data_IF_388368126348
#
_entry.id   IF_388368126348
#
_cell.length_a   1.000
_cell.length_b   1.000
_cell.length_c   1.000
_cell.angle_alpha   90.00
_cell.angle_beta   90.00
_cell.angle_gamma   90.00
#
_symmetry.space_group_name_H-M   'P 1'
#
loop_
_entity.id
_entity.type
_entity.pdbx_description
1 polymer ?
#
# COMPACT_ATOMS: atom_id res chain seq x y z
N UNK A 1 -2.39 10.41 11.31
CA UNK A 1 -1.86 9.50 10.25
C UNK A 1 -2.99 7.92 10.83
N UNK A 2 -2.55 7.12 9.44
CA UNK A 2 -3.05 5.98 9.84
C UNK A 2 -2.46 5.11 8.64
N UNK A 3 -2.53 3.88 9.08
CA UNK A 3 -1.73 2.79 8.59
C UNK A 3 -2.59 2.03 7.69
N UNK A 4 -2.07 1.63 6.41
CA UNK A 4 -2.97 0.93 5.18
C UNK A 4 -3.78 -0.03 6.38
N UNK A 5 -2.84 -0.75 6.84
CA UNK A 5 -3.53 -2.29 7.68
C UNK A 5 -3.03 -2.11 9.00
N UNK A 6 -3.93 -2.18 9.91
CA UNK A 6 -4.35 -2.33 11.52
C UNK A 6 -5.24 -3.43 11.74
N UNK A 7 -5.02 -3.71 13.43
CA UNK A 7 -6.08 -4.71 14.30
C UNK A 7 -5.38 -4.79 15.23
N UNK A 8 -5.93 -4.63 16.58
CA UNK A 8 -5.87 -5.04 17.79
C UNK A 8 -5.48 -6.82 17.69
N UNK A 9 -5.63 -7.77 16.62
CA UNK A 9 -5.72 -8.68 17.01
C UNK A 9 -4.61 -9.04 15.89
N UNK A 10 -3.85 -9.87 16.10
CA UNK A 10 -2.64 -9.81 14.94
C UNK A 10 -3.35 -11.06 13.70
N UNK A 11 -3.73 -11.84 14.71
CA UNK A 11 -4.33 -12.80 13.24
C UNK A 11 -5.17 -12.38 12.28
N UNK A 12 -5.76 -11.32 12.66
CA UNK A 12 -6.28 -10.32 11.72
C UNK A 12 -5.94 -9.65 11.06
N UNK A 13 -4.55 -8.54 11.59
CA UNK A 13 -4.01 -8.03 11.44
C UNK A 13 -3.09 -8.62 9.97
N UNK A 14 -2.44 -9.71 9.91
CA UNK A 14 -2.04 -10.97 9.32
C UNK A 14 -2.97 -11.33 8.25
N UNK A 15 -4.59 -11.51 8.12
CA UNK A 15 -5.36 -12.14 7.24
C UNK A 15 -5.76 -10.33 6.49
N UNK A 16 -5.39 -9.00 7.00
CA UNK A 16 -5.69 -8.01 6.20
C UNK A 16 -4.62 -7.63 5.34
N UNK A 17 -3.25 -8.15 5.76
CA UNK A 17 -1.68 -8.27 5.06
C UNK A 17 -2.32 -8.99 4.00
N UNK A 18 -2.21 -10.12 3.82
CA UNK A 18 -2.54 -11.33 2.77
C UNK A 18 -3.50 -10.58 1.98
N UNK A 19 -4.80 -10.11 2.09
CA UNK A 19 -5.58 -9.62 1.51
C UNK A 19 -5.19 -8.69 0.84
N UNK A 20 -4.62 -7.30 1.21
CA UNK A 20 -4.17 -6.65 0.24
C UNK A 20 -4.86 -5.30 0.43
N UNK A 21 -6.01 -5.40 0.41
CA UNK A 21 -6.70 -4.41 0.36
C UNK A 21 -6.99 -3.19 1.53
N UNK A 22 -6.62 -1.77 1.03
CA UNK A 22 -6.33 -0.83 1.83
C UNK A 22 -7.36 0.12 1.17
N UNK A 23 -7.83 1.47 2.39
CA UNK A 23 -7.99 2.71 1.39
C UNK A 23 -7.06 3.76 1.58
N UNK A 24 -7.62 4.30 0.28
CA UNK A 24 -6.37 5.67 0.48
C UNK A 24 -7.34 6.67 0.12
N UNK A 25 -7.54 7.64 1.37
CA UNK A 25 -8.31 8.86 0.83
C UNK A 25 -8.28 9.88 -0.22
N UNK A 26 -9.21 10.29 -0.22
CA UNK A 26 -9.80 11.18 -1.36
C UNK A 26 -9.08 12.68 -1.73
N UNK A 27 -8.39 12.98 -0.40
CA UNK A 27 -7.40 14.24 -0.47
C UNK A 27 -6.25 13.72 -0.99
N UNK A 28 -5.84 12.15 -1.42
CA UNK A 28 -4.34 11.68 -1.68
C UNK A 28 -4.52 12.03 -3.31
N UNK A 29 -3.34 13.20 -4.00
CA UNK A 29 -3.56 13.56 -5.64
C UNK A 29 -3.29 11.85 -5.96
N UNK A 30 -3.90 11.76 -7.12
CA UNK A 30 -3.84 11.03 -7.89
C UNK A 30 -3.12 10.21 -8.34
N UNK A 31 -1.86 10.74 -8.93
CA UNK A 31 -0.36 10.11 -8.43
C UNK A 31 0.21 9.03 -7.63
N UNK A 32 -0.21 10.04 -6.37
CA UNK A 32 0.44 8.90 -5.43
C UNK A 32 -0.54 8.18 -5.03
N UNK A 33 -2.02 8.20 -5.39
CA UNK A 33 -2.56 6.81 -4.96
C UNK A 33 -2.53 5.84 -5.86
N UNK A 34 -1.82 6.06 -7.26
CA UNK A 34 -1.51 4.93 -8.04
C UNK A 34 0.29 4.51 -7.60
N UNK A 35 0.95 5.32 -7.52
CA UNK A 35 2.10 4.91 -6.73
C UNK A 35 1.91 4.45 -5.25
N UNK A 36 0.91 4.55 -4.29
CA UNK A 36 0.61 3.49 -3.37
C UNK A 36 0.57 2.46 -3.57
N UNK A 37 -0.67 1.78 -4.12
CA UNK A 37 -1.25 0.67 -4.77
C UNK A 37 0.01 0.46 -5.73
N UNK A 38 1.14 0.71 -6.85
CA UNK A 38 2.47 -0.25 -7.28
C UNK A 38 2.88 -0.51 -5.93
N UNK A 39 3.24 0.29 -4.70
CA UNK A 39 4.23 -0.20 -3.67
C UNK A 39 3.62 -1.24 -2.53
N UNK A 40 2.48 -0.82 -2.02
CA UNK A 40 1.49 -1.83 -1.87
C UNK A 40 1.06 -2.57 -2.18
N UNK A 41 1.73 -3.71 -2.97
CA UNK A 41 1.30 -5.20 -3.69
C UNK A 41 1.36 -6.31 -3.13
N UNK A 42 0.52 -7.25 -3.04
CA UNK A 42 0.86 -8.63 -2.47
C UNK A 42 1.74 -9.70 -2.94
N UNK A 43 1.90 -9.24 -4.77
CA UNK A 43 2.68 -10.25 -5.40
C UNK A 43 3.70 -9.25 -5.01
N UNK A 44 4.69 -10.14 -4.91
CA UNK A 44 6.38 -9.05 -5.16
C UNK A 44 6.35 -9.09 -6.26
N UNK A 45 5.85 -10.07 -7.48
CA UNK A 45 7.04 -9.56 -8.70
C UNK A 45 5.86 -8.87 -9.21
N UNK A 46 4.72 -8.21 -8.52
CA UNK A 46 3.71 -7.28 -9.50
C UNK A 46 3.97 -5.84 -8.45
N UNK A 47 5.03 -6.24 -7.42
CA UNK A 47 5.65 -4.66 -6.77
C UNK A 47 6.18 -3.72 -7.63
N UNK A 48 6.05 -3.20 -7.75
CA UNK A 48 6.89 -1.74 -8.47
C UNK A 48 8.46 -1.82 -7.60
N UNK A 49 9.57 -2.54 -8.26
CA UNK A 49 10.35 -1.77 -8.26
C UNK A 49 11.07 -0.72 -7.18
N UNK A 50 11.84 -0.40 -6.27
CA UNK A 50 12.18 0.96 -5.90
C UNK A 50 13.04 1.98 -7.01
N UNK A 51 14.06 1.39 -7.87
CA UNK A 51 14.50 1.87 -9.03
C UNK A 51 13.31 2.55 -9.84
N UNK A 52 11.77 2.24 -9.76
CA UNK A 52 11.31 2.75 -10.55
C UNK A 52 10.27 3.69 -9.89
N UNK A 53 10.37 3.38 -8.81
CA UNK A 53 9.93 5.17 -7.98
C UNK A 53 10.09 5.97 -8.45
N UNK A 54 9.27 7.01 -8.48
CA UNK A 54 9.58 8.64 -8.93
C UNK A 54 10.49 9.25 -7.96
N UNK A 55 11.39 9.52 -8.31
CA UNK A 55 12.68 10.59 -7.59
C UNK A 55 11.68 11.64 -7.56
N UNK A 56 11.25 12.09 -5.94
CA UNK A 56 10.74 13.14 -5.59
C UNK A 56 12.18 13.65 -4.90
N UNK A 57 12.31 15.11 -5.81
CA UNK A 57 13.47 16.05 -5.56
C UNK A 57 12.73 17.39 -4.72
#
# INVERSE_FOLDING_TARGET
>A
GALPFDDDNLRQLLEKVKRGVFHIPHFVPPECQELLRAMIQVCPNKRMPVSNAPSHV
#
